data_IF_624470457684
#
_entry.id   IF_624470457684
#
_cell.length_a   1.000
_cell.length_b   1.000
_cell.length_c   1.000
_cell.angle_alpha   90.00
_cell.angle_beta   90.00
_cell.angle_gamma   90.00
#
_symmetry.space_group_name_H-M   'P 1'
#
loop_
_entity.id
_entity.type
_entity.pdbx_description
1 polymer ?
#
# COMPACT_ATOMS: atom_id res chain seq x y z
N UNK A 1 -0.17 6.81 -0.81
CA UNK A 1 -0.40 5.43 -1.56
C UNK A 1 0.29 5.64 -3.07
N UNK A 2 1.00 4.98 -3.85
CA UNK A 2 1.69 4.46 -4.69
C UNK A 2 1.37 3.45 -5.78
N UNK A 3 1.12 3.91 -7.35
CA UNK A 3 0.16 2.67 -8.10
C UNK A 3 1.48 1.58 -8.90
N UNK A 4 1.77 0.71 -8.47
CA UNK A 4 2.63 -0.64 -8.62
C UNK A 4 2.30 -0.79 -10.16
N UNK A 5 1.81 -1.17 -10.84
CA UNK A 5 0.92 -1.72 -11.70
C UNK A 5 -0.08 -1.70 -12.47
N UNK A 6 -0.16 -1.38 -14.10
CA UNK A 6 -1.83 -0.68 -14.64
C UNK A 6 -1.85 -2.72 -14.43
N UNK A 7 -3.04 -2.49 -13.94
CA UNK A 7 -4.28 -3.57 -14.08
C UNK A 7 -5.20 -3.66 -15.49
N UNK A 8 -5.38 -4.67 -15.89
CA UNK A 8 -6.03 -5.22 -17.08
C UNK A 8 -7.71 -4.41 -16.86
N UNK A 9 -8.12 -3.77 -16.25
CA UNK A 9 -9.52 -3.51 -16.47
C UNK A 9 -9.24 -1.98 -15.74
N UNK A 10 -9.39 -1.17 -16.87
CA UNK A 10 -9.72 -0.01 -16.70
C UNK A 10 -10.24 0.68 -15.29
N UNK A 11 -9.45 1.55 -14.81
CA UNK A 11 -9.61 1.70 -13.11
C UNK A 11 -9.09 1.16 -11.99
N UNK A 12 -9.21 -0.20 -11.89
CA UNK A 12 -8.45 -1.17 -11.30
C UNK A 12 -6.66 -1.54 -11.73
N UNK A 13 -6.20 -0.44 -11.02
CA UNK A 13 -4.79 -0.70 -10.73
C UNK A 13 -4.60 -0.83 -9.20
N UNK A 14 -3.20 -1.91 -9.56
CA UNK A 14 -2.59 -2.27 -7.58
C UNK A 14 -1.54 -1.33 -7.28
N UNK A 15 -2.16 -0.97 -6.36
CA UNK A 15 -1.63 0.00 -5.46
C UNK A 15 -1.06 -0.41 -4.75
N UNK A 16 0.02 0.48 -3.63
CA UNK A 16 1.29 0.08 -2.58
C UNK A 16 0.72 0.91 -1.98
N UNK A 17 0.55 0.39 -0.73
CA UNK A 17 0.51 1.52 0.66
C UNK A 17 1.87 1.17 1.94
N UNK A 18 2.24 2.19 2.08
CA UNK A 18 3.14 2.02 3.85
C UNK A 18 2.38 2.22 4.73
N UNK A 19 2.27 1.70 5.99
CA UNK A 19 1.69 2.40 7.22
C UNK A 19 2.52 1.44 8.63
N UNK A 20 2.17 2.13 9.37
CA UNK A 20 2.62 1.58 10.92
C UNK A 20 1.32 1.10 11.89
N UNK A 21 1.12 -0.03 12.12
CA UNK A 21 -0.05 -0.72 12.85
C UNK A 21 0.22 0.33 14.33
N UNK A 22 -1.26 0.54 15.08
CA UNK A 22 -0.74 1.06 16.33
C UNK A 22 0.15 0.72 17.32
N UNK A 23 0.45 -0.96 16.86
CA UNK A 23 1.61 -1.90 18.10
C UNK A 23 2.80 -1.48 17.34
N UNK A 24 3.11 -0.66 16.31
CA UNK A 24 4.12 -0.03 15.78
C UNK A 24 4.75 -0.88 14.47
N UNK A 25 4.01 -2.01 14.44
CA UNK A 25 4.53 -2.89 12.91
C UNK A 25 4.25 -2.18 12.03
N UNK A 26 5.35 -2.36 11.02
CA UNK A 26 5.24 -1.46 9.95
C UNK A 26 4.77 -2.17 8.82
N UNK A 27 3.59 -2.38 7.72
CA UNK A 27 3.39 -3.24 6.81
C UNK A 27 3.10 -3.01 5.28
N UNK A 28 3.52 -2.90 4.50
CA UNK A 28 3.44 -2.84 2.95
C UNK A 28 1.96 -3.85 2.86
N UNK A 29 1.10 -3.01 2.19
CA UNK A 29 0.04 -3.46 1.76
C UNK A 29 -0.25 -3.45 -0.15
N UNK A 30 -0.94 -3.89 -0.63
CA UNK A 30 -1.05 -4.44 -1.80
C UNK A 30 -2.78 -4.21 -1.68
N UNK A 31 -3.52 -3.30 -2.88
CA UNK A 31 -4.96 -3.62 -2.88
C UNK A 31 -4.69 -2.38 -4.48
N UNK A 32 -6.73 -3.19 -4.49
CA UNK A 32 -7.30 -2.57 -5.94
C UNK A 32 -7.81 -1.85 -5.33
N UNK A 33 -8.15 -0.36 -5.67
CA UNK A 33 -8.55 0.65 -5.59
C UNK A 33 -10.53 0.49 -6.55
N UNK A 34 -11.13 0.65 -5.77
CA UNK A 34 -12.54 0.02 -6.03
C UNK A 34 -13.79 1.34 -5.98
N UNK A 35 -13.14 2.45 -5.97
CA UNK A 35 -13.95 3.65 -5.83
C UNK A 35 -14.42 3.31 -4.54
N UNK A 36 -15.05 4.98 -4.50
CA UNK A 36 -15.88 5.34 -3.39
C UNK A 36 -15.91 4.81 -1.91
N UNK A 37 -13.95 5.20 -1.56
CA UNK A 37 -13.38 4.73 -0.25
C UNK A 37 -12.58 3.14 -0.02
N UNK A 38 -13.64 2.22 -0.83
CA UNK A 38 -13.74 0.97 -0.89
C UNK A 38 -12.00 0.41 -1.42
N UNK A 39 -12.08 -0.15 -0.99
CA UNK A 39 -10.31 -0.84 -1.30
C UNK A 39 -10.33 -2.82 -1.42
N UNK A 40 -10.02 -3.42 -2.08
CA UNK A 40 -9.59 -4.69 -1.84
C UNK A 40 -8.50 -5.75 -1.87
N UNK A 41 -7.89 -5.27 -0.52
CA UNK A 41 -6.78 -6.18 0.19
C UNK A 41 -6.20 -7.18 -0.50
N UNK A 42 -5.25 -7.94 -1.58
CA UNK A 42 -5.01 -8.65 -2.41
C UNK A 42 -3.77 -9.18 -1.38
N UNK A 43 -2.70 -8.52 -0.68
CA UNK A 43 -1.81 -8.89 0.32
C UNK A 43 -1.64 -7.70 0.82
N UNK A 44 -1.15 -8.37 2.22
CA UNK A 44 -0.51 -7.56 3.38
C UNK A 44 0.80 -8.48 4.24
N UNK A 45 1.79 -7.98 4.05
CA UNK A 45 3.05 -8.44 4.40
C UNK A 45 3.77 -7.47 5.81
N UNK A 46 4.68 -7.98 6.55
CA UNK A 46 5.80 -7.38 7.05
C UNK A 46 6.30 -6.46 5.82
N UNK A 47 6.59 -4.98 6.10
CA UNK A 47 7.62 -3.93 5.52
C UNK A 47 9.18 -4.65 5.49
N UNK A 48 9.58 -4.70 4.88
CA UNK A 48 11.08 -3.87 4.82
C UNK A 48 11.81 -3.39 5.21
N UNK A 49 13.07 -3.82 5.45
CA UNK A 49 13.76 -2.78 5.80
C UNK A 49 14.26 -1.09 5.46
N UNK A 50 14.25 -1.72 3.66
CA UNK A 50 14.27 -0.59 3.14
C UNK A 50 13.00 0.08 2.37
N UNK A 51 11.70 -0.56 3.04
CA UNK A 51 10.24 0.38 2.76
C UNK A 51 10.04 0.81 4.01
N UNK A 52 10.67 0.29 5.32
CA UNK A 52 10.15 0.93 6.39
C UNK A 52 11.18 2.39 6.52
N UNK A 53 12.42 2.30 5.80
CA UNK A 53 13.32 3.80 5.75
C UNK A 53 12.61 4.74 4.73
N UNK A 54 12.10 4.50 3.92
CA UNK A 54 11.46 5.08 2.89
C UNK A 54 9.79 5.77 3.73
N UNK A 55 9.56 4.92 4.10
CA UNK A 55 7.75 5.38 4.89
C UNK A 55 8.02 6.60 6.00
N UNK A 56 9.69 7.28 6.36
CA UNK A 56 9.55 8.17 7.54
C UNK A 56 9.97 9.00 6.34
N UNK A 57 10.55 9.30 5.06
CA UNK A 57 10.40 10.10 4.40
C UNK A 57 9.75 10.79 3.51
N UNK A 58 8.26 10.16 4.00
CA UNK A 58 7.24 10.57 3.37
C UNK A 58 6.13 11.17 3.59
N UNK A 59 6.68 11.63 4.87
CA UNK A 59 5.78 11.83 6.30
C UNK A 59 6.00 13.32 6.82
N UNK A 60 6.38 14.03 5.79
CA UNK A 60 6.72 15.62 5.60
C UNK A 60 5.61 16.00 4.93
#
# INVERSE_FOLDING_TARGET
MQRVEKGDVVGEHLYRALGQTDAGRYLTVFFIYKGNGGALVISARDASPGERKSYGKHKK
#
